data_IF_054607128280
#
_entry.id   IF_054607128280
#
_cell.length_a   1.000
_cell.length_b   1.000
_cell.length_c   1.000
_cell.angle_alpha   90.00
_cell.angle_beta   90.00
_cell.angle_gamma   90.00
#
_symmetry.space_group_name_H-M   'P 1'
#
loop_
_entity.id
_entity.type
_entity.pdbx_description
1 polymer ?
#
# COMPACT_ATOMS: atom_id res chain seq x y z
N UNK A 1 -27.87 -1.88 -42.55
CA UNK A 1 -27.63 -2.77 -42.01
C UNK A 1 -27.47 -3.49 -40.52
N UNK A 2 -28.31 -3.68 -39.78
CA UNK A 2 -27.79 -3.49 -38.15
C UNK A 2 -27.09 -4.19 -37.55
N UNK A 3 -26.48 -3.27 -37.00
CA UNK A 3 -25.45 -3.82 -36.45
C UNK A 3 -26.31 -4.15 -35.03
N UNK A 4 -26.72 -5.30 -34.36
CA UNK A 4 -27.21 -5.31 -33.35
C UNK A 4 -26.34 -5.34 -32.00
N UNK A 5 -26.74 -4.46 -31.39
CA UNK A 5 -25.72 -4.19 -29.71
C UNK A 5 -26.11 -5.59 -29.39
N UNK A 6 -24.31 -6.62 -29.10
CA UNK A 6 -24.35 -7.68 -28.53
C UNK A 6 -23.99 -6.88 -27.01
N UNK A 7 -25.27 -6.99 -26.35
CA UNK A 7 -25.39 -6.46 -24.60
C UNK A 7 -24.74 -7.88 -24.12
N UNK A 8 -23.31 -7.72 -23.63
CA UNK A 8 -23.08 -8.78 -22.86
C UNK A 8 -23.91 -9.02 -21.37
N UNK A 9 -24.24 -10.42 -21.70
CA UNK A 9 -25.61 -10.81 -20.64
C UNK A 9 -24.13 -10.71 -19.73
N UNK A 10 -23.64 -10.08 -19.27
CA UNK A 10 -22.76 -10.21 -17.71
C UNK A 10 -23.76 -10.29 -16.71
N UNK A 11 -24.18 -11.69 -15.77
CA UNK A 11 -24.92 -11.73 -15.07
C UNK A 11 -24.68 -10.56 -13.70
N UNK A 12 -25.85 -10.12 -13.26
CA UNK A 12 -25.96 -9.43 -12.31
C UNK A 12 -25.14 -9.78 -11.15
N UNK A 13 -24.06 -9.01 -11.15
CA UNK A 13 -23.23 -9.50 -9.47
C UNK A 13 -24.52 -9.59 -8.12
N UNK A 14 -24.22 -10.82 -7.47
CA UNK A 14 -25.17 -11.12 -5.94
C UNK A 14 -24.89 -11.26 -5.01
N UNK A 15 -25.55 -10.71 -4.09
CA UNK A 15 -24.66 -11.34 -2.76
C UNK A 15 -23.50 -10.68 -2.24
N UNK A 16 -22.80 -10.69 -1.95
CA UNK A 16 -21.42 -10.27 -1.45
C UNK A 16 -20.08 -9.55 -2.60
N UNK A 17 -20.25 -10.17 -3.44
CA UNK A 17 -19.70 -9.39 -4.77
C UNK A 17 -20.62 -8.25 -5.07
N UNK A 18 -22.03 -8.21 -4.98
CA UNK A 18 -22.52 -7.20 -5.52
C UNK A 18 -22.49 -5.94 -4.89
N UNK A 19 -22.34 -5.97 -2.78
CA UNK A 19 -21.62 -5.47 -2.11
C UNK A 19 -20.33 -4.38 -2.42
N UNK A 20 -19.58 -5.74 -2.66
CA UNK A 20 -18.10 -5.14 -2.95
C UNK A 20 -18.35 -4.37 -4.01
N UNK A 21 -19.31 -4.47 -5.52
CA UNK A 21 -19.18 -3.71 -6.88
C UNK A 21 -19.80 -2.41 -6.53
N UNK A 22 -21.00 -1.87 -5.32
CA UNK A 22 -21.43 -1.09 -5.04
C UNK A 22 -20.77 0.09 -5.05
N UNK A 23 -21.59 1.55 -5.58
CA UNK A 23 -21.49 2.61 -5.30
C UNK A 23 -20.63 3.25 -4.57
N UNK A 24 -21.27 2.43 -3.22
CA UNK A 24 -21.02 2.87 -2.11
C UNK A 24 -21.30 1.86 -1.39
N UNK A 25 -19.79 1.92 -0.22
CA UNK A 25 -20.36 0.77 1.11
C UNK A 25 -20.50 1.71 2.04
N UNK A 26 -21.31 0.90 3.28
CA UNK A 26 -21.29 1.06 4.31
C UNK A 26 -19.81 1.23 5.22
N UNK A 27 -20.37 2.19 5.90
CA UNK A 27 -19.17 2.39 7.55
C UNK A 27 -18.15 1.35 8.03
N UNK A 28 -19.12 0.41 8.46
CA UNK A 28 -18.46 -0.54 9.14
C UNK A 28 -17.74 -1.35 8.11
N UNK A 29 -18.26 -2.00 6.79
CA UNK A 29 -17.62 -2.54 5.11
C UNK A 29 -16.94 -1.66 5.35
N UNK A 30 -16.68 -0.70 5.27
CA UNK A 30 -15.41 0.29 4.94
C UNK A 30 -14.06 -0.33 5.42
N UNK A 31 -14.46 0.08 6.69
CA UNK A 31 -13.19 -0.01 8.17
C UNK A 31 -12.50 -1.30 7.84
N UNK A 32 -13.89 -2.60 7.87
CA UNK A 32 -13.34 -3.67 7.80
C UNK A 32 -12.61 -4.25 6.81
N UNK A 33 -12.96 -3.53 5.39
CA UNK A 33 -12.04 -3.64 3.88
C UNK A 33 -10.85 -2.97 4.25
N UNK A 34 -10.46 -1.94 5.00
CA UNK A 34 -9.19 -1.28 5.44
C UNK A 34 -8.48 -2.39 6.17
N UNK A 35 -8.97 -2.83 7.21
CA UNK A 35 -8.29 -3.24 8.44
C UNK A 35 -7.72 -4.48 8.44
N UNK A 36 -8.81 -5.30 7.94
CA UNK A 36 -8.92 -6.70 7.82
C UNK A 36 -7.45 -7.39 7.30
N UNK A 37 -7.22 -6.67 5.84
CA UNK A 37 -5.63 -7.04 5.56
C UNK A 37 -4.86 -6.70 6.56
N UNK A 38 -4.50 -5.85 7.49
CA UNK A 38 -3.60 -5.47 7.80
C UNK A 38 -3.43 -6.41 9.19
N UNK A 39 -4.56 -6.71 9.54
CA UNK A 39 -4.70 -8.17 10.48
C UNK A 39 -3.90 -9.45 9.59
N UNK A 40 -4.60 -9.46 9.06
CA UNK A 40 -3.67 -10.94 8.16
C UNK A 40 -2.57 -10.61 7.95
N UNK A 41 -2.20 -9.25 7.57
CA UNK A 41 -0.24 -9.31 7.36
C UNK A 41 0.16 -9.60 8.37
N UNK A 42 0.12 -9.05 9.97
CA UNK A 42 0.81 -9.48 11.33
C UNK A 42 0.48 -11.08 11.25
N UNK A 43 -0.70 -11.68 11.14
CA UNK A 43 -0.63 -13.31 11.24
C UNK A 43 -0.05 -13.68 10.20
N UNK A 44 0.02 -13.30 8.82
CA UNK A 44 0.77 -14.18 8.27
C UNK A 44 2.41 -14.30 8.31
N UNK A 45 3.13 -13.01 8.54
CA UNK A 45 3.79 -12.64 9.02
C UNK A 45 4.43 -13.49 10.07
N UNK A 46 3.74 -13.58 11.39
CA UNK A 46 3.77 -14.74 12.92
C UNK A 46 4.33 -16.05 11.87
N UNK A 47 2.86 -16.48 11.53
CA UNK A 47 3.37 -18.05 10.88
C UNK A 47 3.58 -18.29 9.34
N UNK A 48 3.72 -17.59 8.77
CA UNK A 48 4.50 -17.91 7.39
C UNK A 48 5.82 -17.12 7.51
N UNK A 49 5.95 -15.89 7.54
CA UNK A 49 7.06 -15.03 7.11
C UNK A 49 8.04 -15.34 8.15
N UNK A 50 7.77 -15.49 9.28
CA UNK A 50 9.16 -15.44 10.49
C UNK A 50 9.85 -17.01 10.54
N UNK A 51 8.85 -18.15 10.49
CA UNK A 51 9.25 -19.01 10.38
C UNK A 51 10.26 -19.20 9.77
N UNK A 52 9.46 -19.08 8.34
CA UNK A 52 10.54 -19.71 6.89
C UNK A 52 11.93 -18.40 6.86
N UNK A 53 11.68 -17.34 7.47
CA UNK A 53 13.27 -16.12 7.22
C UNK A 53 14.23 -16.62 8.34
N UNK A 54 13.22 -17.32 9.57
CA UNK A 54 14.74 -17.65 10.91
C UNK A 54 15.48 -18.97 10.08
N UNK A 55 14.53 -20.18 9.36
CA UNK A 55 15.00 -21.56 9.23
C UNK A 55 16.25 -20.78 7.95
N UNK A 56 15.75 -20.02 7.19
CA UNK A 56 16.62 -19.57 6.18
C UNK A 56 17.84 -18.85 6.83
N UNK A 57 17.58 -18.07 7.76
CA UNK A 57 18.83 -17.56 8.07
C UNK A 57 18.53 -16.03 7.77
N UNK A 58 17.63 -15.51 7.30
CA UNK A 58 17.39 -14.64 6.53
C UNK A 58 16.78 -13.35 7.09
N UNK A 59 17.17 -11.70 6.83
CA UNK A 59 16.82 -10.57 7.93
C UNK A 59 15.13 -10.54 7.94
N UNK A 60 14.91 -9.89 9.21
CA UNK A 60 13.50 -9.85 9.36
C UNK A 60 12.51 -8.67 8.04
N UNK A 61 13.01 -8.30 7.69
CA UNK A 61 12.27 -7.62 6.69
C UNK A 61 11.75 -8.24 5.68
N UNK A 62 12.33 -9.80 5.17
CA UNK A 62 12.28 -10.81 4.13
C UNK A 62 10.87 -11.02 4.83
N UNK A 63 10.79 -11.30 6.09
CA UNK A 63 10.05 -12.17 6.89
C UNK A 63 8.10 -11.08 6.93
N UNK A 64 8.61 -9.75 6.54
CA UNK A 64 7.69 -8.81 6.34
C UNK A 64 7.16 -8.88 5.07
N UNK A 65 7.93 -8.93 4.26
CA UNK A 65 7.88 -9.30 2.46
C UNK A 65 6.74 -10.26 2.33
N UNK A 66 7.19 -11.46 2.82
CA UNK A 66 6.52 -12.95 2.68
C UNK A 66 5.07 -12.64 3.14
N UNK A 67 4.71 -11.98 4.61
CA UNK A 67 3.36 -11.50 5.46
C UNK A 67 2.41 -10.94 4.23
N UNK A 68 3.13 -9.97 3.66
CA UNK A 68 2.51 -8.67 2.76
C UNK A 68 2.26 -9.47 1.43
N UNK A 69 2.91 -10.27 0.83
CA UNK A 69 2.77 -10.95 -0.56
C UNK A 69 1.42 -11.90 -0.52
N UNK A 70 1.38 -12.77 0.90
CA UNK A 70 0.44 -13.94 1.15
C UNK A 70 -0.81 -13.36 1.17
N UNK A 71 -0.51 -11.91 1.46
CA UNK A 71 -2.44 -11.01 1.83
C UNK A 71 -2.80 -9.80 0.42
N UNK A 72 -2.28 -9.48 0.26
CA UNK A 72 -2.01 -8.37 -0.96
C UNK A 72 -1.69 -9.12 -2.36
N UNK A 73 -0.91 -10.19 -2.76
CA UNK A 73 -1.13 -10.75 -4.17
C UNK A 73 -2.72 -11.32 -4.25
N UNK A 74 -3.37 -11.89 -2.94
CA UNK A 74 -4.86 -12.28 -3.54
C UNK A 74 -5.74 -11.31 -3.65
N UNK A 75 -5.27 -10.03 -3.11
CA UNK A 75 -6.25 -8.42 -3.02
C UNK A 75 -6.16 -8.19 -4.54
N UNK A 76 -4.98 -8.05 -5.17
CA UNK A 76 -4.85 -8.20 -6.39
C UNK A 76 -5.45 -9.05 -7.23
N UNK A 77 -5.22 -10.00 -6.86
CA UNK A 77 -6.60 -11.25 -8.01
C UNK A 77 -7.89 -10.93 -7.97
N UNK A 78 -8.26 -10.66 -6.26
CA UNK A 78 -9.41 -10.62 -6.30
C UNK A 78 -10.15 -9.07 -7.26
N UNK A 79 -9.42 -8.12 -7.24
CA UNK A 79 -10.06 -7.24 -7.98
C UNK A 79 -9.66 -7.52 -9.11
N UNK A 80 -8.77 -8.30 -10.09
CA UNK A 80 -9.31 -8.60 -11.66
C UNK A 80 -10.51 -9.83 -11.31
N UNK A 81 -11.05 -10.58 -10.25
CA UNK A 81 -12.04 -11.14 -10.50
C UNK A 81 -13.25 -10.69 -10.32
N UNK A 82 -13.22 -9.73 -9.80
CA UNK A 82 -14.28 -8.45 -9.18
C UNK A 82 -14.37 -7.93 -10.76
N UNK A 83 -13.88 -7.79 -11.48
CA UNK A 83 -13.50 -7.44 -12.57
C UNK A 83 -14.57 -8.38 -14.15
N UNK A 84 -14.27 -9.16 -13.68
CA UNK A 84 -14.48 -10.76 -14.69
C UNK A 84 -16.43 -10.63 -14.00
N UNK A 85 -16.38 -10.80 -12.44
CA UNK A 85 -17.61 -10.77 -12.30
C UNK A 85 -18.30 -9.70 -12.35
N UNK A 86 -17.97 -8.87 -13.24
CA UNK A 86 -18.88 -7.39 -13.25
C UNK A 86 -18.67 -7.52 -14.88
N UNK A 87 -17.85 -7.65 -15.68
CA UNK A 87 -17.46 -7.55 -17.13
C UNK A 87 -17.51 -8.83 -17.77
N UNK A 88 -17.15 -9.82 -17.25
CA UNK A 88 -17.12 -11.25 -18.24
C UNK A 88 -15.90 -11.13 -18.69
N UNK A 89 -14.60 -10.48 -17.43
CA UNK A 89 -13.23 -10.10 -18.24
C UNK A 89 -12.77 -10.38 -17.22
N UNK A 90 -11.62 -10.74 -16.69
CA UNK A 90 -10.35 -10.24 -15.52
C UNK A 90 -9.69 -8.74 -16.24
N UNK A 91 -10.31 -7.96 -15.37
CA UNK A 91 -10.20 -6.75 -15.40
C UNK A 91 -10.15 -5.34 -14.49
N UNK A 92 -9.77 -4.89 -14.32
CA UNK A 92 -9.26 -3.70 -12.75
C UNK A 92 -10.71 -2.70 -13.38
N UNK A 93 -10.93 -2.20 -14.96
CA UNK A 93 -12.04 -1.36 -15.80
C UNK A 93 -13.16 -1.73 -15.18
N UNK A 94 -14.04 -1.06 -16.01
CA UNK A 94 -15.68 -1.34 -15.70
C UNK A 94 -16.33 -0.68 -14.76
N UNK A 95 -15.47 0.10 -13.47
CA UNK A 95 -15.91 0.32 -12.07
C UNK A 95 -15.48 -0.43 -10.93
N UNK A 96 -14.35 -1.32 -11.08
CA UNK A 96 -14.21 -1.97 -10.11
C UNK A 96 -13.23 -1.43 -9.48
N UNK A 97 -11.99 -0.73 -10.24
CA UNK A 97 -11.02 0.39 -9.41
C UNK A 97 -10.93 1.79 -10.44
N UNK A 98 -11.40 2.59 -10.12
CA UNK A 98 -11.80 4.38 -10.04
C UNK A 98 -10.97 4.87 -9.83
N UNK A 99 -11.26 6.31 -10.28
CA UNK A 99 -10.03 7.45 -10.17
C UNK A 99 -8.89 7.24 -11.47
N UNK A 100 -9.35 6.42 -12.62
CA UNK A 100 -8.50 6.28 -13.69
C UNK A 100 -8.82 7.20 -14.68
N UNK A 101 -9.24 8.58 -14.26
CA UNK A 101 -10.23 9.40 -15.46
C UNK A 101 -8.95 9.84 -16.79
N UNK A 102 -7.95 10.18 -15.69
CA UNK A 102 -6.36 10.74 -16.61
C UNK A 102 -6.52 11.97 -17.14
N UNK A 103 -7.21 13.26 -15.89
CA UNK A 103 -7.49 14.35 -16.63
C UNK A 103 -6.29 14.99 -16.81
N UNK A 104 -4.95 14.79 -16.92
CA UNK A 104 -3.64 15.10 -17.25
C UNK A 104 -2.98 14.64 -18.33
N UNK A 105 -2.12 15.48 -18.91
CA UNK A 105 -0.92 15.07 -19.89
C UNK A 105 -0.18 14.64 -19.20
N UNK A 106 0.57 13.18 -19.58
CA UNK A 106 1.74 12.74 -19.51
C UNK A 106 2.97 13.03 -18.55
N UNK A 107 3.16 14.12 -19.43
CA UNK A 107 4.06 15.77 -18.76
C UNK A 107 3.91 16.36 -17.20
N UNK A 108 2.29 16.76 -17.40
CA UNK A 108 1.82 17.29 -16.24
C UNK A 108 1.74 16.70 -14.60
N UNK A 109 1.16 15.22 -15.12
CA UNK A 109 1.01 14.67 -13.81
C UNK A 109 2.30 13.42 -13.36
N UNK A 110 3.72 13.92 -14.45
CA UNK A 110 4.67 13.29 -14.03
C UNK A 110 5.49 14.28 -12.73
N UNK A 111 5.14 15.39 -13.87
CA UNK A 111 5.71 16.71 -12.51
C UNK A 111 4.94 17.14 -11.22
N UNK A 112 3.87 16.35 -11.38
CA UNK A 112 2.88 16.29 -10.19
C UNK A 112 3.47 15.19 -9.17
N UNK A 113 3.58 14.38 -9.96
CA UNK A 113 4.13 13.17 -9.21
C UNK A 113 5.12 13.32 -8.98
N UNK A 114 6.28 14.18 -9.48
CA UNK A 114 7.62 14.36 -8.51
C UNK A 114 7.85 15.02 -7.45
N UNK A 115 6.51 16.05 -7.03
CA UNK A 115 6.37 16.76 -6.53
C UNK A 115 6.03 15.83 -5.21
N UNK A 116 5.15 15.47 -5.28
CA UNK A 116 4.20 14.57 -4.21
C UNK A 116 5.56 13.25 -3.99
N UNK A 117 6.45 12.62 -4.32
CA UNK A 117 6.92 12.13 -4.08
C UNK A 117 8.48 12.80 -3.30
N UNK A 118 8.80 13.65 -3.78
CA UNK A 118 9.83 14.65 -3.35
C UNK A 118 9.41 14.84 -1.84
N UNK A 119 7.79 15.14 -1.58
CA UNK A 119 7.16 15.61 -0.85
C UNK A 119 7.49 14.50 0.35
N UNK A 120 6.75 12.95 -0.11
CA UNK A 120 6.36 12.60 0.88
C UNK A 120 7.53 11.86 1.24
N UNK A 121 8.72 11.87 0.05
CA UNK A 121 10.21 11.15 1.20
C UNK A 121 10.70 12.24 1.85
N UNK A 122 10.90 13.19 2.01
CA UNK A 122 11.35 14.82 2.43
C UNK A 122 10.45 14.67 3.71
N UNK A 123 9.30 14.61 3.65
CA UNK A 123 8.39 14.75 4.74
C UNK A 123 8.67 13.58 6.14
N UNK A 124 8.52 12.35 5.38
CA UNK A 124 8.23 11.08 6.18
C UNK A 124 9.84 11.01 6.59
N UNK A 125 11.21 11.51 6.22
CA UNK A 125 12.31 11.55 6.70
C UNK A 125 12.66 12.77 8.38
N UNK A 126 11.67 13.55 7.82
CA UNK A 126 12.06 14.47 8.61
C UNK A 126 10.92 14.12 10.33
N UNK A 127 10.00 13.22 9.43
CA UNK A 127 9.33 12.73 10.77
C UNK A 127 9.36 11.73 11.61
N UNK A 128 10.97 11.55 11.23
CA UNK A 128 11.12 10.19 12.52
C UNK A 128 11.13 10.69 13.67
N UNK A 129 11.56 11.38 14.30
CA UNK A 129 11.53 11.87 15.63
C UNK A 129 10.35 11.98 16.12
N UNK A 130 9.18 11.68 15.31
CA UNK A 130 7.65 12.01 15.94
C UNK A 130 7.40 10.53 15.93
N UNK A 131 7.85 9.66 14.82
CA UNK A 131 7.79 8.10 15.47
C UNK A 131 8.27 7.80 16.29
N UNK A 132 10.00 7.95 16.52
CA UNK A 132 10.57 7.82 17.77
C UNK A 132 9.89 8.17 18.62
N UNK A 133 9.85 9.55 19.36
CA UNK A 133 9.07 10.01 20.25
C UNK A 133 7.82 9.62 20.73
N UNK A 134 6.60 8.89 19.34
CA UNK A 134 5.53 8.23 19.77
C UNK A 134 5.52 6.40 20.40
N UNK A 135 6.72 5.93 20.02
CA UNK A 135 7.15 4.84 20.16
C UNK A 135 7.44 4.97 21.35
N UNK A 136 8.23 5.40 22.19
CA UNK A 136 9.38 5.78 23.09
C UNK A 136 7.80 6.13 24.44
N UNK A 137 6.91 6.50 24.03
CA UNK A 137 6.37 7.35 25.32
C UNK A 137 4.85 6.46 25.21
N UNK A 138 4.22 6.07 23.71
CA UNK A 138 2.85 5.49 23.97
C UNK A 138 3.04 3.84 23.58
N UNK A 139 4.23 3.49 23.40
CA UNK A 139 4.50 2.25 22.66
C UNK A 139 5.34 1.20 23.44
N UNK A 140 5.88 1.60 24.64
CA UNK A 140 6.66 1.24 25.46
C UNK A 140 6.89 -0.40 25.80
N UNK A 141 4.97 -0.85 26.09
CA UNK A 141 4.94 -2.14 25.43
C UNK A 141 4.75 -3.40 24.71
N UNK A 142 5.51 -2.83 23.63
CA UNK A 142 5.71 -3.25 22.49
C UNK A 142 7.62 -3.52 22.00
N UNK A 143 8.19 -4.47 22.09
CA UNK A 143 9.50 -4.35 21.28
C UNK A 143 9.36 -4.44 19.93
N UNK A 144 9.70 -3.51 19.13
CA UNK A 144 9.99 -3.44 17.52
C UNK A 144 11.72 -3.81 17.21
N UNK A 145 12.01 -4.75 16.72
CA UNK A 145 13.45 -5.49 15.96
C UNK A 145 13.72 -3.29 15.20
N UNK A 146 14.53 -3.18 15.51
CA UNK A 146 15.16 -2.03 14.58
C UNK A 146 15.52 -0.47 16.21
N UNK A 147 14.33 -0.80 16.90
CA UNK A 147 14.75 0.06 18.17
C UNK A 147 16.52 0.10 18.94
N UNK A 148 17.38 0.25 17.78
CA UNK A 148 18.80 0.10 17.46
C UNK A 148 19.37 1.37 18.37
N UNK A 149 20.53 1.51 18.04
CA UNK A 149 21.00 3.09 18.59
C UNK A 149 21.07 3.50 17.02
N UNK A 150 20.93 2.61 15.62
CA UNK A 150 20.50 2.84 14.09
C UNK A 150 19.27 2.24 13.91
N UNK A 151 18.63 2.71 12.99
CA UNK A 151 17.76 2.86 12.13
C UNK A 151 17.88 0.80 11.06
N UNK A 152 19.35 0.39 11.09
CA UNK A 152 20.21 -0.43 10.30
C UNK A 152 20.76 -1.65 11.20
N UNK A 153 20.96 -1.52 12.61
CA UNK A 153 21.82 -1.87 13.47
C UNK A 153 20.95 -3.82 13.46
N UNK A 154 19.96 -3.75 13.27
CA UNK A 154 19.43 -5.51 13.25
C UNK A 154 19.75 -5.87 11.92
N UNK A 155 20.21 -5.37 11.05
CA UNK A 155 21.15 -5.87 9.91
C UNK A 155 22.58 -6.66 10.58
N UNK A 156 22.77 -6.03 11.33
CA UNK A 156 24.82 -6.34 12.24
C UNK A 156 24.60 -7.65 12.30
N UNK A 157 23.67 -8.64 12.40
CA UNK A 157 23.98 -9.80 12.83
C UNK A 157 23.57 -10.76 11.39
N UNK A 158 23.99 -10.31 9.80
CA UNK A 158 23.53 -10.77 9.32
C UNK A 158 24.87 -10.42 8.27
N UNK A 159 25.26 -11.28 7.04
CA UNK A 159 26.28 -11.16 6.51
C UNK A 159 25.94 -10.17 4.98
N UNK A 160 26.50 -9.29 4.59
CA UNK A 160 26.52 -8.29 3.47
C UNK A 160 25.75 -8.86 2.62
N UNK A 161 26.22 -10.59 1.74
CA UNK A 161 25.62 -11.08 0.95
C UNK A 161 23.82 -11.76 1.18
N UNK A 162 23.96 -12.16 2.31
CA UNK A 162 22.52 -12.44 2.86
C UNK A 162 21.83 -11.79 2.66
N UNK A 163 22.34 -10.02 3.20
CA UNK A 163 21.15 -9.01 3.44
C UNK A 163 20.82 -8.35 1.94
N UNK A 164 21.75 -8.21 1.14
CA UNK A 164 21.93 -7.70 -0.78
C UNK A 164 21.08 -8.67 -0.81
N UNK A 165 21.24 -9.99 -0.96
CA UNK A 165 20.29 -10.73 -1.32
C UNK A 165 18.81 -10.82 -1.08
N UNK A 166 18.30 -10.60 -0.27
CA UNK A 166 17.43 -10.66 0.46
C UNK A 166 16.67 -9.27 0.09
N UNK A 167 17.23 -8.50 -0.14
CA UNK A 167 17.02 -6.95 -0.80
C UNK A 167 16.64 -6.84 -1.87
N UNK A 168 17.60 -7.78 -2.93
CA UNK A 168 17.43 -7.63 -4.67
C UNK A 168 16.16 -9.18 -4.40
N UNK A 169 15.77 -10.28 -3.94
CA UNK A 169 14.61 -10.56 -4.01
C UNK A 169 13.18 -9.85 -3.56
N UNK A 170 13.39 -9.47 -2.46
CA UNK A 170 11.95 -9.03 -1.78
C UNK A 170 11.65 -7.61 -1.96
N UNK A 171 13.04 -6.98 -2.23
CA UNK A 171 12.57 -5.33 -2.98
C UNK A 171 11.82 -4.79 -3.95
N UNK A 172 11.71 -5.63 -5.32
CA UNK A 172 11.02 -5.43 -6.26
C UNK A 172 9.37 -5.47 -5.52
N UNK A 173 9.15 -6.16 -4.78
CA UNK A 173 7.98 -6.49 -3.93
C UNK A 173 7.66 -5.22 -2.99
N UNK A 174 8.60 -5.02 -1.59
CA UNK A 174 8.00 -4.28 -1.06
C UNK A 174 8.20 -2.42 -1.74
N UNK A 175 9.39 -2.57 -2.85
CA UNK A 175 9.81 -1.04 -3.10
C UNK A 175 9.10 -0.60 -3.99
N UNK A 176 8.10 -1.30 -4.63
CA UNK A 176 7.00 -0.85 -5.99
C UNK A 176 5.55 -1.83 -6.20
N UNK A 177 6.20 -3.42 -6.50
CA UNK A 177 4.49 -3.67 -6.37
C UNK A 177 3.80 -3.94 -5.17
N UNK A 178 4.05 -4.18 -4.00
CA UNK A 178 2.93 -4.49 -2.91
C UNK A 178 2.12 -2.95 -2.65
N UNK A 179 2.97 -1.64 -2.56
CA UNK A 179 2.46 -0.62 -2.49
C UNK A 179 1.87 -0.27 -4.07
N UNK A 180 1.94 -0.57 -5.18
CA UNK A 180 1.40 -0.33 -6.31
C UNK A 180 -0.20 -1.18 -6.06
N UNK A 181 -0.05 -2.55 -5.22
CA UNK A 181 -1.34 -3.27 -4.73
C UNK A 181 -2.13 -2.56 -4.12
N UNK A 182 -1.71 -1.79 -3.00
CA UNK A 182 -2.34 -0.74 -1.88
C UNK A 182 -2.46 0.70 -2.83
N UNK A 183 -2.07 1.07 -3.57
CA UNK A 183 -2.78 2.51 -4.28
C UNK A 183 -4.09 1.88 -5.03
N UNK A 184 -4.01 0.76 -5.74
CA UNK A 184 -4.83 -0.47 -6.56
C UNK A 184 -6.60 -0.47 -5.73
N UNK A 185 -6.04 -0.75 -4.54
CA UNK A 185 -7.08 -1.00 -3.63
C UNK A 185 -7.99 -0.20 -2.69
N UNK A 186 -7.06 0.76 -1.91
CA UNK A 186 -7.11 1.66 -0.91
C UNK A 186 -7.67 3.12 -1.85
N UNK A 187 -7.08 3.30 -3.11
CA UNK A 187 -7.85 4.74 -3.36
C UNK A 187 -7.81 4.38 -4.91
N UNK A 188 -8.18 3.14 -5.44
CA UNK A 188 -8.69 2.85 -6.71
C UNK A 188 -9.80 2.01 -6.31
N UNK A 189 -9.88 1.44 -5.37
CA UNK A 189 -11.30 0.44 -5.39
C UNK A 189 -12.23 1.15 -3.66
N UNK A 190 -11.56 1.24 -2.27
CA UNK A 190 -12.24 1.89 -1.07
C UNK A 190 -12.51 3.14 -1.45
N UNK A 191 -11.35 4.15 -1.67
CA UNK A 191 -11.66 5.57 -1.34
C UNK A 191 -13.02 5.76 -2.42
N UNK A 192 -12.88 5.39 -3.60
CA UNK A 192 -14.52 5.72 -4.41
C UNK A 192 -15.75 5.71 -4.24
N UNK A 193 -16.06 4.69 -3.19
CA UNK A 193 -17.43 4.30 -2.19
C UNK A 193 -17.28 4.57 -1.25
N UNK A 194 -16.87 5.65 -0.56
CA UNK A 194 -17.23 6.30 0.07
C UNK A 194 -17.60 7.70 0.33
N UNK A 195 -18.90 7.80 -0.71
CA UNK A 195 -19.17 9.45 -1.03
C UNK A 195 -20.01 9.91 0.03
N UNK A 196 -20.16 9.15 0.96
CA UNK A 196 -21.56 9.65 2.55
C UNK A 196 -20.13 10.37 2.83
N UNK A 197 -18.95 10.28 2.94
CA UNK A 197 -18.32 11.29 3.76
C UNK A 197 -17.84 12.64 2.67
N UNK A 198 -18.24 12.76 1.91
CA UNK A 198 -17.86 13.76 0.63
C UNK A 198 -16.17 14.16 0.95
N UNK A 199 -15.63 15.50 1.26
CA UNK A 199 -14.35 15.92 1.30
C UNK A 199 -13.81 15.27 2.32
N UNK A 200 -14.76 14.28 3.68
CA UNK A 200 -13.79 13.97 4.70
C UNK A 200 -13.08 12.79 4.21
N UNK A 201 -13.71 12.06 3.08
CA UNK A 201 -13.51 10.70 2.40
C UNK A 201 -12.01 10.11 2.17
N UNK A 202 -11.00 11.57 2.36
CA UNK A 202 -9.31 11.30 1.98
C UNK A 202 -9.04 11.09 3.23
N UNK A 203 -9.73 11.66 4.16
CA UNK A 203 -8.64 11.64 5.60
C UNK A 203 -9.34 10.34 5.84
N UNK A 204 -10.49 9.84 6.10
CA UNK A 204 -10.84 8.94 6.33
C UNK A 204 -10.17 7.80 5.74
N UNK A 205 -9.88 7.41 4.89
CA UNK A 205 -9.03 6.66 4.22
C UNK A 205 -7.88 6.36 4.44
N UNK A 206 -7.02 7.98 4.56
CA UNK A 206 -5.47 8.04 4.89
C UNK A 206 -5.55 7.54 6.11
N UNK A 207 -6.46 7.94 7.26
CA UNK A 207 -6.38 7.33 8.28
C UNK A 207 -6.30 5.80 9.01
N UNK A 208 -7.39 5.19 8.45
CA UNK A 208 -7.43 3.68 8.21
C UNK A 208 -6.47 3.01 7.52
N UNK A 209 -6.00 3.78 6.42
CA UNK A 209 -4.68 3.19 5.63
C UNK A 209 -3.39 3.13 6.50
N UNK A 210 -3.25 4.43 7.59
CA UNK A 210 -2.47 4.62 8.37
C UNK A 210 -2.16 2.92 9.37
N UNK A 211 -3.49 2.92 9.80
CA UNK A 211 -3.97 2.06 11.26
C UNK A 211 -3.74 0.79 10.38
N UNK A 212 -4.35 0.15 9.53
CA UNK A 212 -3.57 -0.97 8.15
C UNK A 212 -1.99 -1.22 8.73
N UNK A 213 -1.21 -0.57 8.84
CA UNK A 213 0.22 -0.50 9.58
C UNK A 213 0.10 -1.19 10.78
N UNK A 214 -0.69 -2.29 11.43
CA UNK A 214 -0.78 -2.76 12.89
C UNK A 214 0.77 -3.01 13.44
N UNK A 215 1.49 -3.48 12.25
CA UNK A 215 3.19 -3.74 12.62
C UNK A 215 3.94 -2.66 13.00
N UNK A 216 3.44 -1.24 12.71
CA UNK A 216 4.27 0.06 12.82
C UNK A 216 2.90 1.04 13.55
N UNK A 217 2.35 1.17 14.06
CA UNK A 217 0.92 1.53 14.29
C UNK A 217 1.85 2.70 15.16
N UNK A 218 2.70 2.89 15.88
CA UNK A 218 3.69 4.27 15.99
C UNK A 218 3.40 5.56 14.89
N UNK A 219 3.83 4.96 13.70
CA UNK A 219 4.09 5.79 12.77
C UNK A 219 2.33 6.50 11.81
N UNK A 220 1.72 6.12 12.45
CA UNK A 220 0.21 6.48 12.07
C UNK A 220 0.13 8.18 11.63
N UNK A 221 0.48 8.85 13.38
CA UNK A 221 0.81 10.41 12.77
C UNK A 221 1.46 10.83 11.49
N UNK A 222 2.98 10.35 11.65
CA UNK A 222 3.63 10.82 10.40
C UNK A 222 2.31 10.48 8.78
N UNK A 223 2.48 8.99 8.88
CA UNK A 223 1.66 8.31 7.57
C UNK A 223 0.27 9.53 7.22
N UNK A 224 -0.22 9.73 8.18
CA UNK A 224 -1.36 10.72 7.95
C UNK A 224 -0.75 12.05 7.02
N UNK A 225 0.23 12.85 7.66
CA UNK A 225 0.60 14.08 7.36
C UNK A 225 1.39 13.33 5.77
N UNK A 226 2.17 12.50 5.80
CA UNK A 226 3.10 12.59 4.54
C UNK A 226 1.84 11.97 3.02
N UNK A 227 1.14 11.27 3.98
CA UNK A 227 0.41 10.59 2.69
C UNK A 227 -1.12 11.15 2.08
N UNK A 228 -1.51 11.90 3.14
CA UNK A 228 -2.82 12.95 3.01
C UNK A 228 -2.68 13.44 1.77
N UNK A 229 -2.01 14.75 1.40
CA UNK A 229 -1.84 15.64 0.35
C UNK A 229 -1.83 14.72 -1.19
N UNK A 230 -1.37 13.36 -1.36
CA UNK A 230 -1.17 12.86 -2.47
C UNK A 230 -2.98 11.86 -2.44
N UNK A 231 -3.31 11.72 -0.98
CA UNK A 231 -4.75 11.02 -1.42
C UNK A 231 -6.18 12.26 -2.00
N UNK A 232 -5.86 12.93 -1.45
CA UNK A 232 -6.81 14.01 -1.56
C UNK A 232 -6.63 15.01 -2.63
N UNK A 233 -5.36 14.56 -3.67
CA UNK A 233 -5.12 14.74 -5.06
C UNK A 233 -5.99 14.11 -5.31
N UNK A 234 -5.74 12.87 -5.58
CA UNK A 234 -6.56 11.45 -6.04
C UNK A 234 -7.96 11.48 -6.06
N UNK A 235 -8.77 11.98 -4.82
CA UNK A 235 -10.02 12.39 -4.79
C UNK A 235 -10.82 13.43 -5.04
N UNK A 236 -9.61 14.19 -5.60
CA UNK A 236 -10.38 16.05 -6.05
C UNK A 236 -10.15 15.68 -7.54
N UNK A 237 -8.99 14.87 -7.92
CA UNK A 237 -8.61 14.81 -9.67
C UNK A 237 -9.01 13.49 -9.85
N UNK A 238 -9.37 12.64 -9.68
CA UNK A 238 -9.70 11.39 -10.20
C UNK A 238 -8.74 10.50 -10.86
N UNK A 239 -7.27 10.66 -10.33
CA UNK A 239 -6.11 10.27 -11.08
C UNK A 239 -5.14 9.57 -9.90
N UNK A 240 -5.40 8.71 -9.93
CA UNK A 240 -4.59 7.44 -9.20
C UNK A 240 -3.13 7.86 -9.62
N UNK A 241 -2.75 8.36 -10.21
CA UNK A 241 -1.17 8.03 -11.49
C UNK A 241 -0.20 8.98 -9.92
N UNK A 242 -0.98 10.14 -9.50
CA UNK A 242 0.08 10.85 -8.83
C UNK A 242 0.44 9.90 -7.53
N UNK A 243 -1.00 9.09 -7.21
CA UNK A 243 -0.81 9.24 -5.64
C UNK A 243 0.45 7.27 -6.13
N UNK A 244 0.53 6.92 -7.02
CA UNK A 244 1.11 5.73 -7.75
C UNK A 244 2.83 6.50 -7.77
N UNK A 245 2.98 7.48 -8.16
CA UNK A 245 4.11 8.06 -8.46
C UNK A 245 4.99 8.40 -6.53
N UNK A 246 3.82 9.00 -5.67
CA UNK A 246 4.08 9.53 -4.29
C UNK A 246 4.79 8.34 -3.72
N UNK A 247 3.76 7.18 -4.00
CA UNK A 247 3.99 5.84 -2.78
C UNK A 247 4.30 5.29 -2.84
N UNK A 248 4.18 3.92 -4.22
CA UNK A 248 5.43 3.38 -4.94
C UNK A 248 6.66 3.98 -5.19
N UNK A 249 6.15 5.21 -5.98
CA UNK A 249 8.07 5.51 -6.01
C UNK A 249 8.52 6.34 -5.03
N UNK A 250 8.24 6.76 -4.20
CA UNK A 250 9.09 6.53 -2.76
C UNK A 250 9.30 5.53 -2.48
N UNK A 251 8.49 4.18 -2.42
CA UNK A 251 9.05 2.89 -1.88
C UNK A 251 10.22 2.73 -2.57
N UNK A 252 10.23 2.97 -3.93
CA UNK A 252 10.97 2.54 -4.85
C UNK A 252 12.35 2.81 -4.82
N UNK A 253 12.15 4.57 -4.65
CA UNK A 253 13.81 5.45 -4.34
C UNK A 253 14.60 4.90 -2.97
N UNK A 254 13.56 4.92 -2.19
CA UNK A 254 13.73 4.42 -0.81
C UNK A 254 14.97 3.22 -1.00
N UNK A 255 14.37 2.18 -1.55
CA UNK A 255 14.47 0.59 -1.97
C UNK A 255 16.22 0.43 -2.36
N UNK A 256 15.80 1.45 -3.73
CA UNK A 256 17.43 1.44 -4.55
C UNK A 256 18.74 2.07 -3.96
N UNK A 257 18.26 3.60 -3.50
CA UNK A 257 19.02 4.32 -2.46
C UNK A 257 19.52 3.15 -1.52
N UNK A 258 18.74 3.09 -0.51
CA UNK A 258 19.34 1.94 0.82
C UNK A 258 20.04 0.75 0.39
N UNK A 259 19.67 -0.21 -0.69
CA UNK A 259 20.33 -1.36 -1.26
C UNK A 259 21.88 -0.40 -1.69
N UNK A 260 21.74 0.49 -2.78
CA UNK A 260 22.77 0.85 -3.43
C UNK A 260 23.90 1.27 -1.94
N UNK A 261 23.76 2.13 -0.89
CA UNK A 261 24.48 2.50 -0.08
C UNK A 261 25.04 1.25 0.76
N UNK A 262 23.83 0.66 1.24
CA UNK A 262 24.49 -0.92 1.72
C UNK A 262 25.49 -1.32 1.20
N UNK A 263 25.33 -1.68 -0.42
CA UNK A 263 26.10 -2.67 -0.89
C UNK A 263 27.76 -1.60 -1.39
N UNK A 264 27.46 -0.42 -1.05
CA UNK A 264 28.61 0.39 -1.36
C UNK A 264 28.93 0.37 0.29
N UNK A 265 28.85 0.15 0.79
CA UNK A 265 29.42 0.13 2.32
C UNK A 265 29.20 1.59 2.71
N UNK A 266 28.36 2.61 2.46
CA UNK A 266 28.38 3.77 2.49
C UNK A 266 26.71 4.16 3.93
N UNK A 267 26.16 2.89 4.05
CA UNK A 267 25.33 3.03 5.52
C UNK A 267 25.99 2.06 6.51
#
# INVERSE_FOLDING_TARGET
>A
MNETHRASTAQQPTGFVAKLLADKHSVPLSIALHLVPGALIVAAYAWIGAPITRALGLPIFGAWAIGLMVVLLPLWFGLFWLGKQQTGRYTMRGGVVRYRDKPFTRGKITAIGIGLLVYMTVVSLSLAPLDAWTYDTLFTWVTFEGSGSSGTSYLDAYSTSTVITTLLIFGAFTGFLLPLIEEYYFRGFLLPRLPQLGRWAPLFNTVLFSIYHFWAIWTVPSKIIFLLPGVFFVWWKHDIRASIWMHPGSALLMTVVGTTLYATGAM
#
